data_IF_876688764298
#
_entry.id   IF_876688764298
#
_cell.length_a   1.000
_cell.length_b   1.000
_cell.length_c   1.000
_cell.angle_alpha   90.00
_cell.angle_beta   90.00
_cell.angle_gamma   90.00
#
_symmetry.space_group_name_H-M   'P 1'
#
loop_
_entity.id
_entity.type
_entity.pdbx_description
1 polymer ?
#
# COMPACT_ATOMS: atom_id res chain seq x y z
N UNK A 1 18.02 3.80 -18.22
CA UNK A 1 17.51 3.54 -16.17
C UNK A 1 18.40 4.25 -15.19
N UNK A 2 18.61 5.28 -15.03
CA UNK A 2 19.76 6.36 -14.30
C UNK A 2 20.00 5.59 -12.84
N UNK A 3 21.24 5.49 -12.46
CA UNK A 3 21.72 4.58 -11.91
C UNK A 3 22.06 5.46 -10.00
N UNK A 4 21.21 5.77 -9.09
CA UNK A 4 20.69 4.89 -9.03
C UNK A 4 18.96 4.84 -9.52
N UNK A 5 18.34 3.72 -9.57
CA UNK A 5 16.77 3.45 -9.84
C UNK A 5 16.12 3.23 -8.62
N UNK A 6 14.44 3.66 -8.49
CA UNK A 6 14.08 3.15 -7.78
C UNK A 6 12.97 2.31 -8.11
N UNK A 7 12.22 2.15 -7.35
CA UNK A 7 10.94 1.32 -7.32
C UNK A 7 9.71 1.69 -6.26
N UNK A 8 8.55 2.57 -6.68
CA UNK A 8 7.82 2.87 -6.04
C UNK A 8 6.28 2.18 -6.38
N UNK A 9 5.70 1.46 -5.18
CA UNK A 9 4.73 0.69 -5.42
C UNK A 9 3.28 1.55 -4.56
N UNK A 10 2.51 1.87 -4.87
CA UNK A 10 0.91 2.84 -4.66
C UNK A 10 -0.17 1.96 -5.09
N UNK A 11 -1.08 2.03 -3.63
CA UNK A 11 -2.23 2.54 -4.31
C UNK A 11 -3.17 3.61 -4.35
N UNK A 12 -4.52 3.20 -5.16
CA UNK A 12 -5.69 4.60 -5.01
C UNK A 12 -7.21 3.66 -4.55
N UNK A 13 -6.79 3.13 -3.92
CA UNK A 13 -7.78 2.59 -3.59
C UNK A 13 -9.18 3.54 -2.50
N UNK A 14 -8.34 4.36 -1.76
CA UNK A 14 -9.13 5.38 -1.42
C UNK A 14 -9.12 6.75 -2.05
N UNK A 15 -10.07 7.04 -2.23
CA UNK A 15 -10.40 8.06 -3.62
C UNK A 15 -10.42 9.25 -2.84
N UNK A 16 -9.36 10.39 -3.84
CA UNK A 16 -8.56 11.72 -3.49
C UNK A 16 -7.24 11.04 -3.08
N UNK A 17 -6.67 10.04 -2.05
CA UNK A 17 -5.46 9.54 -1.61
C UNK A 17 -4.77 8.28 -2.60
N UNK A 18 -3.12 8.79 -2.51
CA UNK A 18 -2.30 8.19 -3.43
C UNK A 18 -1.50 7.50 -2.09
N UNK A 19 -1.24 6.17 -1.59
CA UNK A 19 -0.72 5.55 -0.32
C UNK A 19 0.30 4.51 -0.95
N UNK A 20 1.17 5.02 -0.58
CA UNK A 20 2.94 4.16 -1.08
C UNK A 20 2.76 3.10 0.23
N UNK A 21 2.60 1.78 -0.66
CA UNK A 21 2.91 0.94 -0.15
C UNK A 21 4.00 -0.16 0.01
N UNK A 22 5.08 0.82 -0.67
CA UNK A 22 6.64 0.42 -0.79
C UNK A 22 7.47 1.34 -1.96
N UNK A 23 8.49 2.17 -1.44
CA UNK A 23 9.62 2.67 -2.09
C UNK A 23 11.07 1.92 -1.90
N UNK A 24 11.76 1.31 -2.75
CA UNK A 24 13.35 0.93 -2.30
C UNK A 24 13.83 1.08 -3.43
N UNK A 25 15.42 1.15 -3.54
CA UNK A 25 15.89 0.97 -4.73
C UNK A 25 15.71 -0.14 -5.72
N UNK A 26 15.88 0.07 -6.25
CA UNK A 26 15.77 -1.21 -7.36
C UNK A 26 17.09 -1.80 -7.50
N UNK A 27 16.82 -3.22 -7.15
CA UNK A 27 18.03 -3.96 -7.38
C UNK A 27 18.12 -4.85 -8.82
N UNK A 28 17.54 -5.48 -9.24
CA UNK A 28 16.79 -6.23 -10.35
C UNK A 28 16.01 -5.30 -11.26
N UNK A 29 16.45 -5.36 -12.78
CA UNK A 29 15.78 -4.88 -13.72
C UNK A 29 14.27 -6.23 -13.42
N UNK A 30 14.35 -7.15 -13.34
CA UNK A 30 12.92 -8.28 -13.04
C UNK A 30 12.05 -8.34 -12.32
N UNK A 31 11.09 -9.10 -12.11
CA UNK A 31 10.35 -9.41 -10.85
C UNK A 31 10.94 -9.42 -9.83
N UNK A 32 10.74 -8.58 -9.01
CA UNK A 32 11.40 -8.79 -7.06
C UNK A 32 10.37 -9.69 -6.50
N UNK A 33 10.42 -10.48 -6.14
CA UNK A 33 9.22 -11.72 -5.21
C UNK A 33 9.64 -10.87 -3.45
N UNK A 34 10.46 -10.45 -3.28
CA UNK A 34 10.16 -9.35 -1.86
C UNK A 34 9.83 -8.32 -1.65
N UNK A 35 10.01 -7.58 -2.63
CA UNK A 35 8.79 -6.15 -3.29
C UNK A 35 7.53 -6.65 -2.90
N UNK A 36 7.71 -7.84 -4.15
CA UNK A 36 5.71 -8.17 -4.02
C UNK A 36 5.36 -8.94 -2.79
N UNK A 37 6.48 -10.28 -1.74
CA UNK A 37 5.48 -10.30 -0.66
C UNK A 37 5.67 -9.16 0.58
N UNK A 38 6.16 -8.05 0.53
CA UNK A 38 5.95 -7.09 1.35
C UNK A 38 5.05 -5.98 0.95
N UNK A 39 4.95 -5.86 -0.40
CA UNK A 39 3.91 -4.72 -0.70
C UNK A 39 2.21 -5.62 -0.52
N UNK A 40 1.93 -7.08 -0.75
CA UNK A 40 0.87 -7.83 -0.25
C UNK A 40 0.45 -7.79 0.72
N UNK A 41 1.55 -7.90 2.16
CA UNK A 41 1.26 -7.53 3.34
C UNK A 41 1.06 -6.05 3.50
N UNK A 42 1.50 -5.49 3.26
CA UNK A 42 0.89 -3.85 3.60
C UNK A 42 -0.68 -3.57 3.08
N UNK A 43 -0.56 -4.02 1.69
CA UNK A 43 -2.11 -3.86 1.40
C UNK A 43 -2.95 -4.08 2.44
N UNK A 44 -2.64 -5.76 2.74
CA UNK A 44 -3.42 -6.62 3.50
C UNK A 44 -4.16 -5.84 5.20
N UNK A 45 -2.73 -5.47 5.43
CA UNK A 45 -3.19 -4.45 6.76
C UNK A 45 -3.61 -2.91 6.51
N UNK A 46 -3.52 -2.56 5.21
CA UNK A 46 -4.30 -1.26 4.93
C UNK A 46 -6.06 -1.44 4.70
N UNK A 47 -6.24 -2.51 3.99
CA UNK A 47 -7.51 -2.96 3.71
C UNK A 47 -8.24 -3.31 5.22
N UNK A 48 -7.59 -4.17 5.92
CA UNK A 48 -8.12 -4.14 7.14
C UNK A 48 -8.09 -3.05 8.17
N UNK A 49 -7.02 -2.42 8.38
CA UNK A 49 -7.55 -0.49 9.10
C UNK A 49 -8.58 -0.27 8.61
N UNK A 50 -8.92 0.18 7.09
CA UNK A 50 -10.20 0.66 6.30
C UNK A 50 -11.09 0.39 6.62
N UNK A 51 -11.18 -1.02 6.82
CA UNK A 51 -12.65 -2.04 7.07
C UNK A 51 -12.53 -1.71 8.56
N UNK A 52 -11.47 -1.57 9.64
CA UNK A 52 -11.88 -0.64 11.14
C UNK A 52 -12.43 0.05 11.08
N UNK A 53 -12.13 1.40 10.32
CA UNK A 53 -12.25 2.42 10.47
C UNK A 53 -14.10 3.00 9.94
N UNK A 54 -13.98 1.90 8.57
CA UNK A 54 -15.88 1.81 8.23
C UNK A 54 -16.91 1.41 9.25
N UNK A 55 -16.20 0.64 10.27
CA UNK A 55 -17.25 0.28 10.96
C UNK A 55 -16.90 1.04 12.20
N UNK A 56 -15.97 1.78 13.21
CA UNK A 56 -16.03 2.20 14.05
C UNK A 56 -16.82 4.03 13.36
N UNK A 57 -16.74 4.75 12.31
CA UNK A 57 -17.53 5.52 11.64
C UNK A 57 -19.46 5.13 11.76
N UNK A 58 -19.51 3.98 11.46
CA UNK A 58 -21.14 3.66 11.42
C UNK A 58 -21.47 3.49 12.73
N UNK A 59 -20.75 2.82 14.01
CA UNK A 59 -21.26 3.04 15.30
C UNK A 59 -21.57 4.08 15.71
N UNK A 60 -20.80 5.31 15.64
CA UNK A 60 -21.03 6.50 15.92
C UNK A 60 -22.35 7.46 15.56
N UNK A 61 -22.97 7.33 14.36
CA UNK A 61 -23.89 7.72 13.64
C UNK A 61 -24.87 7.23 14.05
N UNK A 62 -24.88 5.78 14.55
CA UNK A 62 -26.35 5.35 15.29
C UNK A 62 -26.28 5.30 16.65
N UNK A 63 -25.79 6.00 17.47
CA UNK A 63 -25.58 6.94 18.98
C UNK A 63 -26.53 8.18 18.64
#
# INVERSE_FOLDING_TARGET
>A
NGSPAYRCVYTIEVTGKIIVLHACKKTTNGPDPQIKSTVTLRRKALISELKADAKASKKEKKK
#
